data_IF_669326654909
#
_entry.id   IF_669326654909
#
_cell.length_a   1.000
_cell.length_b   1.000
_cell.length_c   1.000
_cell.angle_alpha   90.00
_cell.angle_beta   90.00
_cell.angle_gamma   90.00
#
_symmetry.space_group_name_H-M   'P 1'
#
loop_
_entity.id
_entity.type
_entity.pdbx_description
1 polymer ?
#
# COMPACT_ATOMS: atom_id res chain seq x y z
N UNK A 1 -52.17 -33.57 21.22
CA UNK A 1 -51.78 -32.97 22.32
C UNK A 1 -50.71 -32.33 21.38
N UNK A 2 -51.46 -30.41 21.55
CA UNK A 2 -50.10 -29.32 20.85
C UNK A 2 -49.86 -28.76 22.16
N UNK A 3 -48.15 -28.78 21.16
CA UNK A 3 -47.65 -27.57 22.24
C UNK A 3 -47.35 -26.47 21.51
N UNK A 4 -47.93 -25.30 21.43
CA UNK A 4 -47.84 -23.84 21.27
C UNK A 4 -46.57 -23.33 20.80
N UNK A 5 -46.37 -22.82 19.36
CA UNK A 5 -45.58 -21.59 19.36
C UNK A 5 -46.72 -20.60 18.70
N UNK A 6 -46.57 -19.42 20.31
CA UNK A 6 -46.72 -18.22 20.36
C UNK A 6 -46.81 -17.60 19.17
N UNK A 7 -47.38 -16.82 18.23
CA UNK A 7 -47.52 -16.11 17.49
C UNK A 7 -46.77 -14.21 17.99
N UNK A 8 -45.86 -14.22 17.78
CA UNK A 8 -45.46 -12.31 18.43
C UNK A 8 -46.58 -11.42 17.96
N UNK A 9 -46.45 -10.57 18.99
CA UNK A 9 -47.35 -9.10 18.71
C UNK A 9 -47.04 -8.50 17.44
N UNK A 10 -47.73 -8.18 16.53
CA UNK A 10 -46.79 -7.30 15.29
C UNK A 10 -47.47 -6.10 15.53
N UNK A 11 -46.53 -5.30 15.56
CA UNK A 11 -46.54 -3.58 15.88
C UNK A 11 -46.56 -3.09 14.39
N UNK A 12 -48.00 -3.39 13.92
CA UNK A 12 -47.53 -3.28 12.03
C UNK A 12 -48.85 -1.81 12.46
N UNK A 13 -48.43 -0.82 11.91
CA UNK A 13 -48.79 0.82 12.10
C UNK A 13 -49.63 0.87 10.85
N UNK A 14 -51.11 0.86 10.66
CA UNK A 14 -51.76 1.33 9.47
C UNK A 14 -51.81 2.69 8.83
N UNK A 15 -51.59 2.40 7.27
CA UNK A 15 -51.57 3.89 6.72
C UNK A 15 -53.08 4.23 6.65
N UNK A 16 -53.83 5.59 7.46
CA UNK A 16 -55.07 5.65 6.66
C UNK A 16 -55.29 6.19 5.49
N UNK A 17 -54.65 6.98 5.08
CA UNK A 17 -54.95 7.20 3.19
C UNK A 17 -55.48 5.65 2.34
N UNK A 18 -54.32 4.44 2.60
CA UNK A 18 -54.35 3.53 1.68
C UNK A 18 -54.96 2.29 2.84
N UNK A 19 -54.94 2.19 4.31
CA UNK A 19 -54.91 1.60 4.73
C UNK A 19 -54.35 0.36 4.84
N UNK A 20 -53.30 0.06 4.56
CA UNK A 20 -52.29 -0.96 4.51
C UNK A 20 -51.27 -0.91 6.18
N UNK A 21 -51.09 -2.11 6.65
CA UNK A 21 -50.12 -1.96 7.54
C UNK A 21 -48.94 -2.13 6.87
N UNK A 22 -47.92 -1.37 8.10
CA UNK A 22 -46.87 -1.66 7.42
C UNK A 22 -45.72 -1.31 9.21
N UNK A 23 -44.97 -2.26 8.96
CA UNK A 23 -43.74 -2.00 10.44
C UNK A 23 -43.44 -0.44 10.80
N UNK A 24 -43.20 -0.30 11.82
CA UNK A 24 -43.14 1.40 12.49
C UNK A 24 -42.20 2.32 10.90
N UNK A 25 -40.65 1.70 10.71
CA UNK A 25 -39.85 2.28 9.94
C UNK A 25 -40.49 2.35 8.44
N UNK A 26 -41.56 1.33 7.91
CA UNK A 26 -42.08 0.75 6.84
C UNK A 26 -42.96 1.68 6.65
N UNK A 27 -43.50 2.50 7.67
CA UNK A 27 -44.50 3.64 7.41
C UNK A 27 -44.40 4.86 6.77
N UNK A 28 -42.95 4.99 7.89
CA UNK A 28 -42.20 6.51 7.08
C UNK A 28 -41.91 6.42 5.51
N UNK A 29 -41.13 5.16 5.16
CA UNK A 29 -40.81 4.83 4.12
C UNK A 29 -41.37 4.92 2.61
N UNK A 30 -43.18 4.58 3.22
CA UNK A 30 -44.08 4.50 2.66
C UNK A 30 -44.53 5.85 2.33
N UNK A 31 -44.78 6.30 3.40
CA UNK A 31 -45.34 8.13 3.38
C UNK A 31 -44.32 8.68 2.58
N UNK A 32 -43.24 8.99 2.59
CA UNK A 32 -42.02 9.41 2.01
C UNK A 32 -41.82 9.43 0.17
N UNK A 33 -42.64 7.89 -0.13
CA UNK A 33 -42.09 7.42 -1.51
C UNK A 33 -43.79 7.58 -2.51
N UNK A 34 -44.97 7.46 -1.63
CA UNK A 34 -46.27 7.08 -2.27
C UNK A 34 -46.73 8.25 -3.06
N UNK A 35 -47.50 8.00 -4.25
CA UNK A 35 -47.93 9.05 -4.94
C UNK A 35 -49.47 8.83 -4.88
N UNK A 36 -49.89 8.26 -4.16
CA UNK A 36 -51.17 8.42 -3.82
C UNK A 36 -51.91 9.41 -3.10
N UNK A 37 -52.66 10.16 -3.62
CA UNK A 37 -52.92 11.55 -3.51
C UNK A 37 -53.84 11.37 -1.98
N UNK A 38 -54.19 9.87 -1.56
CA UNK A 38 -54.76 10.23 0.13
C UNK A 38 -54.10 9.70 0.98
N UNK A 39 -52.63 9.24 0.50
CA UNK A 39 -51.63 8.72 1.46
C UNK A 39 -50.52 10.24 1.53
N UNK A 40 -50.63 10.93 0.74
CA UNK A 40 -49.64 11.85 0.32
C UNK A 40 -50.73 13.18 1.26
N UNK A 41 -51.88 13.35 1.70
CA UNK A 41 -52.64 14.21 2.36
C UNK A 41 -52.61 13.35 4.10
N UNK A 42 -52.03 12.46 4.13
CA UNK A 42 -51.59 11.99 5.45
C UNK A 42 -49.89 12.20 5.65
N UNK A 43 -49.08 12.14 4.76
CA UNK A 43 -47.78 13.11 5.01
C UNK A 43 -48.21 14.44 5.32
N UNK A 44 -48.44 15.08 4.26
CA UNK A 44 -48.77 16.38 4.67
C UNK A 44 -49.55 16.91 5.69
N UNK A 45 -49.94 16.49 6.19
CA UNK A 45 -51.09 16.33 7.70
C UNK A 45 -52.73 16.83 7.46
N UNK A 46 -53.07 16.68 6.34
CA UNK A 46 -54.37 16.92 6.17
C UNK A 46 -55.60 16.66 6.93
N UNK A 47 -55.34 15.08 7.22
CA UNK A 47 -56.50 14.29 8.02
C UNK A 47 -56.11 14.71 8.92
N UNK A 48 -57.97 15.10 9.64
CA UNK A 48 -57.60 14.95 11.23
C UNK A 48 -57.10 14.34 12.36
N UNK A 49 -56.36 14.04 13.26
CA UNK A 49 -55.92 13.09 13.95
C UNK A 49 -56.86 12.41 15.29
N UNK A 50 -57.18 11.12 15.33
CA UNK A 50 -57.89 10.53 16.19
C UNK A 50 -57.53 11.31 17.85
N UNK A 51 -58.47 11.34 18.27
CA UNK A 51 -58.78 11.31 19.72
C UNK A 51 -57.54 11.29 21.05
N UNK A 52 -56.65 11.86 21.67
CA UNK A 52 -55.78 11.62 22.46
C UNK A 52 -56.43 10.99 23.69
N UNK A 53 -54.77 10.29 24.17
CA UNK A 53 -54.43 10.30 25.72
C UNK A 53 -53.53 10.83 26.45
N UNK A 54 -53.74 11.22 27.49
CA UNK A 54 -52.63 12.29 28.48
C UNK A 54 -51.43 11.36 28.83
N UNK A 55 -50.17 12.58 29.60
CA UNK A 55 -49.29 11.63 30.07
C UNK A 55 -49.19 12.18 31.63
N UNK A 56 -48.19 11.19 31.84
CA UNK A 56 -47.56 11.34 33.32
C UNK A 56 -45.28 11.10 33.55
N UNK A 57 -44.75 11.55 33.54
CA UNK A 57 -44.57 13.09 34.19
C UNK A 57 -42.84 13.11 34.47
N UNK A 58 -42.59 14.57 34.59
CA UNK A 58 -41.35 15.40 35.16
C UNK A 58 -40.50 14.47 35.76
N UNK A 59 -39.26 14.62 36.09
CA UNK A 59 -38.34 15.54 37.34
C UNK A 59 -36.73 15.58 36.86
N UNK A 60 -36.01 16.48 35.93
CA UNK A 60 -35.09 17.14 36.72
C UNK A 60 -33.94 16.11 37.19
N UNK A 61 -32.88 17.02 37.72
CA UNK A 61 -31.94 17.76 36.80
C UNK A 61 -30.59 17.73 37.56
N UNK A 62 -29.60 18.02 36.54
CA UNK A 62 -28.18 18.29 36.76
C UNK A 62 -27.26 17.97 36.36
N UNK A 63 -26.94 19.79 35.28
CA UNK A 63 -25.60 19.77 34.46
C UNK A 63 -24.51 20.85 35.45
N UNK A 64 -23.55 20.33 35.40
CA UNK A 64 -22.26 21.21 35.71
C UNK A 64 -21.38 20.52 34.63
N UNK A 65 -21.19 21.91 33.58
CA UNK A 65 -19.85 22.04 33.08
C UNK A 65 -19.93 23.76 32.44
N UNK A 66 -18.61 24.50 33.19
CA UNK A 66 -18.74 25.58 33.04
C UNK A 66 -18.05 26.47 31.22
N UNK A 67 -18.74 27.11 31.00
CA UNK A 67 -18.79 27.72 29.41
C UNK A 67 -17.45 27.99 29.42
N UNK A 68 -16.95 27.86 28.04
CA UNK A 68 -15.97 28.39 27.54
C UNK A 68 -16.19 29.57 26.71
N UNK A 69 -15.71 30.40 26.70
CA UNK A 69 -16.07 31.97 26.59
C UNK A 69 -15.19 32.08 25.23
N UNK A 70 -16.28 31.79 23.92
CA UNK A 70 -15.91 31.72 22.74
C UNK A 70 -14.90 33.43 21.66
N UNK A 71 -15.47 34.31 23.00
CA UNK A 71 -14.59 35.82 22.39
C UNK A 71 -13.19 36.31 22.82
N UNK A 72 -12.35 34.71 23.27
CA UNK A 72 -10.82 34.84 23.37
C UNK A 72 -10.72 35.21 22.51
N UNK A 73 -9.57 36.29 22.00
CA UNK A 73 -8.44 35.94 20.52
C UNK A 73 -7.85 35.27 20.99
N UNK A 74 -7.49 34.93 19.29
CA UNK A 74 -6.73 33.40 19.36
C UNK A 74 -5.33 33.62 20.04
N UNK A 75 -4.87 32.20 20.47
CA UNK A 75 -3.22 32.23 21.38
C UNK A 75 -2.49 31.67 19.84
N UNK A 76 -1.48 33.00 20.24
CA UNK A 76 0.01 32.78 18.87
C UNK A 76 0.08 31.71 18.72
N UNK A 77 0.24 30.46 17.36
CA UNK A 77 1.16 29.52 17.50
C UNK A 77 2.74 29.46 17.89
N UNK A 78 2.75 28.73 18.75
CA UNK A 78 4.08 28.32 19.28
C UNK A 78 4.16 27.31 18.60
N UNK A 79 5.24 26.83 17.69
CA UNK A 79 5.47 25.56 16.65
C UNK A 79 5.25 24.71 17.16
N UNK A 80 5.51 23.32 16.02
CA UNK A 80 4.98 22.24 15.84
C UNK A 80 6.07 21.47 16.91
N UNK A 81 6.22 20.27 17.44
CA UNK A 81 6.84 19.04 18.11
C UNK A 81 8.42 19.11 17.63
N UNK A 82 8.43 19.08 16.21
CA UNK A 82 9.72 19.30 15.68
C UNK A 82 10.30 20.15 15.50
N UNK A 83 10.40 21.17 16.11
CA UNK A 83 11.27 22.93 15.87
C UNK A 83 11.68 23.64 14.54
N UNK A 84 12.21 25.12 14.92
CA UNK A 84 12.16 25.69 14.06
C UNK A 84 12.95 25.21 12.77
N UNK A 85 12.29 25.24 11.16
CA UNK A 85 13.29 24.96 10.10
C UNK A 85 14.29 25.68 9.57
N UNK A 86 15.21 25.87 9.01
CA UNK A 86 15.66 27.11 8.89
C UNK A 86 15.33 27.38 7.39
N UNK A 87 15.01 28.41 7.27
CA UNK A 87 14.12 28.78 6.15
C UNK A 87 15.48 28.76 4.85
N UNK A 88 16.54 28.42 4.99
CA UNK A 88 17.57 28.65 3.80
C UNK A 88 17.70 27.19 3.52
N UNK A 89 16.82 26.43 3.66
CA UNK A 89 16.52 24.89 3.41
C UNK A 89 15.92 24.99 1.74
N UNK A 90 14.94 26.01 1.96
CA UNK A 90 13.80 26.65 0.65
C UNK A 90 13.80 27.85 -0.09
N UNK A 91 15.04 28.37 0.09
CA UNK A 91 14.93 29.73 -1.04
C UNK A 91 15.92 28.97 -2.44
N UNK A 92 14.86 28.92 -3.19
CA UNK A 92 14.96 28.88 -4.86
C UNK A 92 14.90 30.41 -5.22
N UNK A 93 16.15 30.87 -5.65
CA UNK A 93 16.10 32.60 -6.03
C UNK A 93 15.24 32.32 -7.27
N UNK A 94 13.93 33.44 -7.28
CA UNK A 94 13.72 34.48 -8.04
C UNK A 94 12.63 33.96 -9.29
N UNK A 95 11.64 34.11 -8.95
CA UNK A 95 10.56 35.22 -10.23
C UNK A 95 9.92 35.59 -9.11
N UNK A 96 9.54 36.84 -10.25
CA UNK A 96 8.65 38.12 -9.31
C UNK A 96 7.01 38.50 -8.62
N UNK A 97 6.89 38.90 -7.81
CA UNK A 97 5.67 39.56 -7.36
C UNK A 97 4.88 40.50 -8.30
N UNK A 98 3.55 40.25 -8.79
CA UNK A 98 2.33 40.84 -8.15
C UNK A 98 1.32 40.92 -8.69
N UNK A 99 0.05 41.51 -8.78
CA UNK A 99 -0.55 41.40 -7.49
C UNK A 99 -2.61 41.10 -7.42
N UNK A 100 -2.98 40.68 -6.14
CA UNK A 100 -4.37 40.90 -5.66
C UNK A 100 -5.72 40.87 -6.68
N UNK A 101 -7.03 40.37 -6.24
CA UNK A 101 -8.16 40.32 -6.20
C UNK A 101 -8.68 39.04 -5.34
N UNK A 102 -9.23 40.23 -4.23
CA UNK A 102 -10.22 39.73 -3.25
C UNK A 102 -11.42 39.48 -3.71
N UNK A 103 -12.39 38.73 -2.87
CA UNK A 103 -13.64 38.57 -3.53
C UNK A 103 -14.23 37.19 -2.68
N UNK A 104 -14.81 37.59 -1.39
CA UNK A 104 -15.59 37.05 -0.25
C UNK A 104 -16.61 36.29 -1.10
N UNK A 105 -17.78 35.23 -0.17
CA UNK A 105 -18.95 34.49 -0.09
C UNK A 105 -19.13 33.53 -0.76
N UNK A 106 -20.16 32.78 -0.26
CA UNK A 106 -20.18 32.01 0.80
C UNK A 106 -20.19 30.47 0.32
N UNK A 107 -20.33 29.53 1.99
CA UNK A 107 -20.54 28.63 1.64
C UNK A 107 -21.69 27.52 1.93
N UNK A 108 -21.89 26.67 0.58
CA UNK A 108 -23.30 25.81 0.67
C UNK A 108 -22.80 24.81 1.14
N UNK A 109 -22.77 24.11 2.40
CA UNK A 109 -22.85 22.39 2.78
C UNK A 109 -24.26 21.80 1.64
N UNK A 110 -23.99 20.72 1.11
CA UNK A 110 -24.67 19.39 1.45
C UNK A 110 -23.97 18.31 0.56
N UNK A 111 -24.49 16.93 1.10
CA UNK A 111 -23.99 16.04 1.40
C UNK A 111 -23.67 15.01 0.40
N UNK A 112 -22.70 13.62 0.59
CA UNK A 112 -22.33 13.16 -0.17
C UNK A 112 -23.38 12.16 -1.55
N UNK A 113 -22.85 12.36 -2.46
CA UNK A 113 -23.04 11.62 -3.74
C UNK A 113 -22.01 10.80 -4.48
N UNK A 114 -21.48 10.27 -4.90
CA UNK A 114 -20.59 9.64 -5.49
C UNK A 114 -20.15 10.69 -6.65
N UNK A 115 -18.81 11.01 -6.64
CA UNK A 115 -17.72 11.68 -7.32
C UNK A 115 -16.23 10.68 -7.44
N UNK A 116 -16.10 10.37 -8.48
CA UNK A 116 -14.97 10.08 -8.88
C UNK A 116 -14.14 11.35 -9.14
N UNK A 117 -13.07 11.61 -8.70
CA UNK A 117 -11.95 12.67 -9.37
C UNK A 117 -11.55 12.31 -11.05
N UNK A 118 -12.48 13.49 -11.45
CA UNK A 118 -12.23 13.47 -12.89
C UNK A 118 -10.68 14.52 -13.22
N UNK A 119 -10.08 13.54 -13.37
CA UNK A 119 -8.55 13.98 -13.29
C UNK A 119 -8.07 14.61 -14.89
N UNK A 120 -8.69 15.95 -15.02
CA UNK A 120 -8.75 16.91 -16.03
C UNK A 120 -7.05 17.39 -15.80
N UNK A 121 -6.76 16.94 -16.87
CA UNK A 121 -5.89 17.30 -18.53
C UNK A 121 -4.73 18.45 -17.45
N UNK A 122 -3.23 18.21 -17.16
CA UNK A 122 -2.27 18.80 -17.00
C UNK A 122 -1.15 18.81 -18.72
N UNK A 123 -1.85 18.42 -19.47
CA UNK A 123 -1.01 18.77 -20.92
C UNK A 123 -1.65 19.91 -21.61
N UNK A 124 -0.49 20.61 -22.10
CA UNK A 124 -0.47 21.84 -22.62
C UNK A 124 -1.08 21.57 -23.93
N UNK A 125 -2.10 22.80 -24.74
CA UNK A 125 -2.74 22.49 -26.08
C UNK A 125 -1.92 22.31 -26.53
N UNK A 126 -1.82 21.52 -28.13
CA UNK A 126 -0.70 21.38 -29.25
C UNK A 126 -1.23 22.71 -29.81
N UNK A 127 0.28 22.90 -30.86
CA UNK A 127 0.17 24.42 -31.48
C UNK A 127 -0.79 24.16 -32.73
N UNK A 128 -1.34 25.06 -33.06
CA UNK A 128 -2.03 24.95 -34.61
C UNK A 128 -0.96 24.96 -35.69
N UNK A 129 -1.60 24.14 -36.35
CA UNK A 129 -1.10 23.60 -37.43
C UNK A 129 -0.86 24.80 -38.75
N UNK A 130 -0.18 25.42 -39.36
CA UNK A 130 0.01 25.94 -40.33
C UNK A 130 -0.81 25.75 -41.81
N UNK A 131 -1.04 26.68 -42.70
CA UNK A 131 -2.08 25.90 -43.67
C UNK A 131 -1.50 25.50 -44.71
N UNK A 132 -1.64 24.38 -45.55
CA UNK A 132 -1.24 23.48 -46.30
C UNK A 132 -1.74 24.26 -47.46
N UNK A 133 -0.84 24.73 -48.60
CA UNK A 133 -1.02 25.21 -49.81
C UNK A 133 -0.84 24.11 -50.85
N UNK A 134 -2.23 23.34 -50.88
CA UNK A 134 -2.52 23.03 -52.51
C UNK A 134 -1.70 21.87 -53.54
N UNK A 135 -2.27 20.96 -53.79
CA UNK A 135 -1.27 20.06 -54.29
C UNK A 135 -2.00 18.18 -54.75
N UNK A 136 -2.85 18.28 -55.42
CA UNK A 136 -3.30 16.58 -55.94
C UNK A 136 -1.60 15.61 -56.40
N UNK A 137 -2.24 14.60 -56.17
CA UNK A 137 -3.43 13.45 -56.73
C UNK A 137 -3.44 12.39 -56.38
N UNK A 138 -4.91 11.50 -56.07
CA UNK A 138 -5.19 10.33 -56.24
C UNK A 138 -4.92 9.01 -55.40
N UNK A 139 -5.84 9.08 -54.76
CA UNK A 139 -6.80 7.88 -54.05
C UNK A 139 -6.75 6.81 -54.72
N UNK A 140 -6.38 5.23 -54.67
CA UNK A 140 -7.29 3.83 -54.49
C UNK A 140 -6.81 3.51 -53.02
N UNK A 141 -7.93 2.86 -52.66
CA UNK A 141 -8.15 2.35 -51.19
C UNK A 141 -9.57 1.53 -51.16
N UNK A 142 -10.07 0.48 -50.96
CA UNK A 142 -10.53 -0.02 -49.38
C UNK A 142 -10.38 -0.84 -49.66
N UNK A 143 -9.90 -1.39 -48.22
CA UNK A 143 -9.62 -2.58 -47.49
C UNK A 143 -8.64 -2.69 -46.09
N UNK A 144 -8.82 -2.03 -44.78
CA UNK A 144 -7.96 -2.11 -43.93
C UNK A 144 -8.21 -1.31 -42.68
N UNK A 145 -8.97 -1.86 -41.54
CA UNK A 145 -8.89 -1.15 -40.44
C UNK A 145 -8.37 -0.16 -39.43
N UNK A 146 -8.84 0.18 -38.42
CA UNK A 146 -8.18 1.86 -38.13
C UNK A 146 -6.55 1.17 -37.35
N UNK A 147 -5.59 1.46 -37.57
CA UNK A 147 -4.67 1.16 -36.52
C UNK A 147 -4.47 2.19 -35.86
N UNK A 148 -4.04 1.94 -34.42
CA UNK A 148 -4.12 2.94 -32.99
C UNK A 148 -2.81 3.28 -33.01
N UNK A 149 -2.58 4.58 -32.61
CA UNK A 149 -1.22 5.38 -32.39
C UNK A 149 -0.65 4.06 -31.25
N UNK A 150 0.47 3.96 -32.07
CA UNK A 150 1.92 3.27 -31.39
C UNK A 150 2.70 3.60 -30.96
N UNK A 151 2.46 3.47 -29.63
CA UNK A 151 2.96 3.57 -28.47
C UNK A 151 4.67 2.81 -28.48
N UNK A 152 5.45 3.98 -28.15
CA UNK A 152 7.06 3.16 -28.53
C UNK A 152 7.10 2.14 -27.60
N UNK A 153 7.59 0.84 -28.05
CA UNK A 153 7.76 -0.61 -27.25
C UNK A 153 8.58 -0.33 -25.80
N UNK A 154 8.07 -1.26 -25.35
CA UNK A 154 9.59 -1.32 -24.05
C UNK A 154 10.32 -1.79 -24.49
N UNK A 155 11.26 -2.15 -25.60
CA UNK A 155 12.32 -2.28 -26.25
C UNK A 155 13.21 -0.79 -26.95
N UNK A 156 12.04 -0.14 -27.39
CA UNK A 156 12.07 1.21 -27.79
C UNK A 156 12.85 2.28 -26.60
N UNK A 157 11.59 2.22 -25.88
CA UNK A 157 12.13 2.76 -24.42
C UNK A 157 13.79 2.73 -23.73
N UNK A 158 13.62 1.10 -23.84
CA UNK A 158 15.16 0.63 -22.92
C UNK A 158 16.08 0.89 -23.89
N UNK A 159 15.27 0.83 -25.39
CA UNK A 159 16.99 0.65 -25.86
C UNK A 159 16.90 2.69 -26.04
N UNK A 160 16.92 3.46 -25.88
CA UNK A 160 17.16 5.02 -25.85
C UNK A 160 17.00 5.49 -24.10
N UNK A 161 16.80 4.36 -23.50
CA UNK A 161 17.35 4.91 -21.84
C UNK A 161 19.11 3.91 -21.70
N UNK A 162 19.35 2.79 -22.29
CA UNK A 162 20.58 2.50 -23.20
C UNK A 162 21.38 2.99 -24.06
N UNK A 163 20.50 3.95 -24.82
CA UNK A 163 21.46 4.39 -25.63
C UNK A 163 22.54 6.28 -24.66
N UNK A 164 21.06 6.50 -23.61
CA UNK A 164 21.22 7.59 -22.99
C UNK A 164 22.44 7.26 -21.84
N UNK A 165 22.45 5.87 -21.29
CA UNK A 165 23.48 5.52 -20.47
C UNK A 165 25.07 5.23 -21.26
N UNK A 166 25.26 5.46 -22.62
CA UNK A 166 26.46 4.84 -23.07
C UNK A 166 27.29 5.96 -23.21
N UNK A 167 26.80 7.22 -22.92
CA UNK A 167 27.23 8.71 -23.04
C UNK A 167 27.37 9.27 -21.25
N UNK A 168 27.62 8.77 -20.45
CA UNK A 168 27.91 9.38 -18.87
C UNK A 168 29.22 9.13 -18.59
N UNK A 169 29.84 10.14 -18.22
CA UNK A 169 30.94 10.34 -17.62
C UNK A 169 30.75 10.03 -16.00
N UNK A 170 31.42 9.31 -15.72
CA UNK A 170 31.03 8.70 -13.98
C UNK A 170 32.21 8.98 -13.26
N UNK A 171 32.07 9.89 -12.34
CA UNK A 171 33.06 9.71 -11.20
C UNK A 171 32.50 9.19 -10.12
N UNK A 172 33.34 8.04 -9.77
CA UNK A 172 33.31 6.96 -8.59
C UNK A 172 33.59 7.68 -7.47
N UNK A 173 32.76 7.29 -5.94
CA UNK A 173 32.97 7.76 -5.13
C UNK A 173 34.70 7.96 -4.03
N UNK A 174 35.39 8.98 -3.53
CA UNK A 174 36.24 8.65 -2.84
C UNK A 174 36.36 8.21 -1.72
N UNK A 175 36.81 6.89 -1.99
CA UNK A 175 36.98 5.89 -0.72
C UNK A 175 37.53 4.23 -1.26
N UNK A 176 37.79 3.38 -0.64
CA UNK A 176 37.93 2.21 -0.79
C UNK A 176 37.04 1.46 0.41
N UNK A 177 36.46 2.05 1.12
CA UNK A 177 35.79 1.02 2.12
C UNK A 177 34.27 1.03 2.26
N UNK A 178 33.43 2.17 1.62
CA UNK A 178 32.15 1.84 1.17
C UNK A 178 32.10 0.85 0.04
N UNK A 179 31.29 -0.11 0.95
CA UNK A 179 30.69 -1.54 -0.18
C UNK A 179 31.87 -2.33 0.09
N UNK A 180 33.10 -2.17 0.91
CA UNK A 180 33.94 -3.13 1.28
C UNK A 180 33.49 -4.17 2.25
N UNK A 181 33.58 -5.99 1.62
CA UNK A 181 32.93 -6.26 2.61
C UNK A 181 33.90 -6.68 4.11
N UNK A 182 32.72 -6.76 5.47
CA UNK A 182 33.08 -6.89 7.11
C UNK A 182 34.28 -8.48 6.84
N UNK A 183 35.48 -7.68 7.43
CA UNK A 183 35.78 -9.15 8.09
C UNK A 183 35.38 -10.52 8.28
N UNK A 184 35.66 -11.81 8.34
CA UNK A 184 34.80 -12.68 8.55
C UNK A 184 35.76 -12.79 10.03
N UNK A 185 36.35 -12.30 11.02
CA UNK A 185 36.83 -12.63 12.44
C UNK A 185 36.30 -11.59 13.32
N UNK A 186 35.72 -10.52 12.88
CA UNK A 186 34.89 -9.62 14.08
C UNK A 186 33.31 -10.16 14.30
N UNK A 187 32.77 -10.70 13.87
CA UNK A 187 31.36 -10.61 13.78
C UNK A 187 31.10 -12.44 14.17
N UNK A 188 29.71 -12.65 15.00
CA UNK A 188 29.49 -13.50 15.53
C UNK A 188 28.22 -14.33 14.17
N UNK A 189 29.00 -15.08 13.60
CA UNK A 189 27.77 -16.19 12.33
C UNK A 189 26.85 -16.23 13.02
N UNK A 190 25.90 -15.36 11.89
CA UNK A 190 24.54 -15.55 12.29
C UNK A 190 24.48 -16.15 10.59
N UNK A 191 23.26 -17.72 10.97
CA UNK A 191 22.88 -17.98 10.02
C UNK A 191 21.95 -17.94 9.58
N UNK A 192 22.00 -17.57 7.76
CA UNK A 192 20.50 -17.04 6.48
C UNK A 192 20.12 -18.43 6.37
N UNK A 193 18.56 -17.83 6.43
CA UNK A 193 17.68 -18.89 5.94
C UNK A 193 18.15 -19.84 4.71
N UNK A 194 19.01 -19.36 3.63
CA UNK A 194 19.75 -20.31 2.87
C UNK A 194 20.91 -21.23 2.99
N UNK A 195 21.53 -20.56 4.72
CA UNK A 195 22.59 -21.63 5.07
C UNK A 195 21.52 -22.50 5.90
N UNK A 196 20.52 -22.30 6.47
CA UNK A 196 19.85 -22.91 7.72
C UNK A 196 19.13 -24.49 5.92
N UNK A 197 18.94 -23.93 5.08
CA UNK A 197 18.39 -24.83 3.80
C UNK A 197 19.49 -25.63 3.70
N UNK A 198 20.82 -25.33 3.05
CA UNK A 198 22.02 -26.00 3.01
C UNK A 198 22.38 -27.06 3.87
N UNK A 199 22.28 -26.91 5.01
CA UNK A 199 22.73 -27.45 6.78
C UNK A 199 21.10 -28.60 6.63
N UNK A 200 19.88 -28.60 6.00
CA UNK A 200 18.93 -28.95 5.69
C UNK A 200 19.26 -30.30 4.82
N UNK A 201 19.93 -29.50 3.71
CA UNK A 201 20.48 -30.22 2.67
C UNK A 201 21.37 -31.66 2.64
N UNK A 202 22.62 -31.06 3.61
CA UNK A 202 23.78 -31.94 4.31
C UNK A 202 23.32 -32.56 5.17
N UNK A 203 22.17 -32.66 5.60
CA UNK A 203 21.67 -33.80 7.01
C UNK A 203 20.71 -35.01 6.27
N UNK A 204 19.88 -34.66 5.25
CA UNK A 204 19.22 -35.34 4.21
C UNK A 204 20.38 -36.40 3.33
N UNK A 205 19.57 -37.75 3.33
CA UNK A 205 20.18 -38.50 2.56
C UNK A 205 21.00 -38.12 1.27
N UNK A 206 22.07 -37.49 1.26
CA UNK A 206 23.12 -36.68 0.29
C UNK A 206 22.88 -37.39 -1.14
N UNK A 207 21.75 -37.54 -1.77
CA UNK A 207 20.86 -37.53 -3.16
C UNK A 207 20.01 -36.78 -3.59
N UNK A 208 19.26 -35.67 -2.78
CA UNK A 208 17.78 -35.07 -2.93
C UNK A 208 17.73 -33.79 -3.16
N UNK A 209 18.47 -33.24 -4.25
CA UNK A 209 17.85 -31.64 -4.23
C UNK A 209 17.14 -31.04 -4.21
N UNK A 210 15.67 -31.66 -4.03
CA UNK A 210 14.20 -31.30 -4.07
C UNK A 210 13.69 -31.48 -2.41
N UNK A 211 14.45 -32.02 -1.58
CA UNK A 211 14.21 -32.03 -0.21
C UNK A 211 13.81 -30.48 0.31
N UNK A 212 12.44 -30.20 1.33
CA UNK A 212 11.64 -31.15 1.76
C UNK A 212 10.94 -32.67 1.05
N UNK A 213 10.86 -32.35 -0.33
CA UNK A 213 9.77 -33.11 -1.11
C UNK A 213 10.85 -34.30 -1.52
N UNK A 214 10.07 -35.76 -1.28
CA UNK A 214 10.40 -36.83 -1.59
C UNK A 214 11.20 -37.03 -3.10
N UNK A 215 11.23 -36.21 -3.98
CA UNK A 215 11.43 -36.30 -5.64
C UNK A 215 11.28 -35.14 -6.31
N UNK A 216 12.14 -35.24 -7.46
CA UNK A 216 11.87 -34.00 -8.10
C UNK A 216 10.91 -33.94 -8.88
N UNK A 217 9.86 -35.09 -9.17
CA UNK A 217 7.94 -35.30 -9.59
C UNK A 217 7.25 -34.88 -8.95
N UNK A 218 7.64 -35.32 -6.95
CA UNK A 218 7.07 -34.16 -5.87
C UNK A 218 7.00 -33.11 -6.08
N UNK A 219 8.26 -32.48 -6.04
CA UNK A 219 8.14 -30.82 -6.31
C UNK A 219 7.71 -30.59 -7.24
N UNK A 220 7.37 -30.84 -8.39
CA UNK A 220 7.37 -30.25 -9.48
C UNK A 220 6.01 -30.20 -9.74
N UNK A 221 4.74 -31.79 -8.99
CA UNK A 221 3.52 -31.53 -9.11
C UNK A 221 3.53 -29.81 -8.07
N UNK A 222 4.00 -29.79 -6.75
CA UNK A 222 3.71 -29.31 -5.85
C UNK A 222 4.23 -27.90 -6.01
N UNK A 223 4.71 -27.52 -7.23
CA UNK A 223 5.50 -26.22 -7.80
C UNK A 223 4.44 -25.93 -8.77
N UNK A 224 3.80 -27.09 -9.63
CA UNK A 224 2.56 -26.78 -10.73
C UNK A 224 1.56 -25.94 -10.12
N UNK A 225 1.20 -27.23 -8.96
CA UNK A 225 0.11 -26.97 -8.07
C UNK A 225 -0.02 -25.43 -7.45
N UNK A 226 0.82 -24.84 -6.91
CA UNK A 226 0.86 -23.59 -6.69
C UNK A 226 0.99 -22.37 -7.67
N UNK A 227 2.10 -22.56 -8.55
CA UNK A 227 2.33 -21.34 -9.76
C UNK A 227 1.06 -21.58 -10.55
N UNK A 228 0.03 -22.59 -11.15
CA UNK A 228 -0.80 -22.52 -12.03
C UNK A 228 -1.69 -23.61 -11.64
N UNK A 229 -2.15 -24.28 -10.56
CA UNK A 229 -2.71 -24.87 -10.26
C UNK A 229 -4.21 -24.43 -9.83
N UNK A 230 -5.01 -25.61 -10.26
CA UNK A 230 -6.33 -25.34 -10.28
C UNK A 230 -6.66 -24.72 -8.39
N UNK A 231 -7.47 -23.82 -7.93
CA UNK A 231 -7.97 -23.75 -6.82
C UNK A 231 -7.27 -24.41 -5.34
N UNK A 232 -7.39 -24.59 -4.13
CA UNK A 232 -6.60 -25.66 -3.09
C UNK A 232 -7.58 -26.47 -3.19
N UNK A 233 -9.01 -26.49 -3.34
CA UNK A 233 -10.16 -27.53 -3.20
C UNK A 233 -10.12 -28.55 -4.31
N UNK A 234 -9.81 -28.22 -5.82
CA UNK A 234 -9.81 -28.92 -6.83
C UNK A 234 -8.19 -29.35 -6.73
N UNK A 235 -7.61 -28.78 -6.33
CA UNK A 235 -6.37 -29.49 -6.54
C UNK A 235 -6.56 -30.80 -5.24
N UNK A 236 -7.53 -30.75 -4.24
CA UNK A 236 -6.90 -31.74 -2.90
C UNK A 236 -7.99 -32.81 -3.79
N UNK A 237 -9.44 -32.44 -4.55
CA UNK A 237 -10.31 -33.54 -5.33
C UNK A 237 -9.06 -34.30 -6.57
N UNK A 238 -8.18 -33.79 -6.82
CA UNK A 238 -7.65 -34.56 -7.66
C UNK A 238 -7.08 -35.36 -6.91
N UNK A 239 -6.36 -35.20 -5.96
CA UNK A 239 -5.09 -35.74 -5.00
C UNK A 239 -6.08 -37.33 -4.71
N UNK A 240 -7.14 -36.74 -4.28
CA UNK A 240 -8.62 -37.88 -3.76
C UNK A 240 -8.80 -39.16 -4.57
N UNK A 241 -8.52 -38.81 -5.91
CA UNK A 241 -8.97 -39.99 -6.91
C UNK A 241 -7.90 -40.75 -6.35
N UNK A 242 -8.77 -42.22 -6.66
CA UNK A 242 -7.88 -43.31 -6.50
C UNK A 242 -6.48 -43.40 -6.66
N UNK A 243 -5.81 -44.10 -6.10
CA UNK A 243 -3.84 -43.66 -6.71
C UNK A 243 -3.72 -42.62 -7.25
N UNK A 244 -3.94 -41.82 -7.45
CA UNK A 244 -3.21 -40.80 -8.03
C UNK A 244 -2.02 -40.27 -7.63
N UNK A 245 -2.26 -39.62 -6.11
CA UNK A 245 -1.51 -39.44 -5.33
C UNK A 245 -0.06 -40.57 -4.92
N UNK A 246 -0.52 -41.86 -5.23
CA UNK A 246 0.53 -43.25 -4.85
C UNK A 246 1.36 -43.65 -6.11
N UNK A 247 0.70 -43.60 -7.16
CA UNK A 247 1.46 -43.32 -8.32
C UNK A 247 2.05 -42.39 -8.59
N UNK A 248 2.05 -40.98 -8.20
CA UNK A 248 2.58 -39.67 -8.23
C UNK A 248 3.94 -39.81 -7.21
N UNK A 249 3.83 -41.13 -6.39
CA UNK A 249 4.26 -40.82 -5.45
C UNK A 249 4.63 -39.62 -4.02
N UNK A 250 3.51 -39.27 -4.22
CA UNK A 250 3.55 -37.38 -3.19
C UNK A 250 4.01 -37.84 -2.04
N UNK A 251 4.38 -36.79 -1.16
CA UNK A 251 5.00 -36.77 -0.16
C UNK A 251 3.56 -35.75 0.74
N UNK A 252 2.19 -35.28 0.02
CA UNK A 252 1.34 -34.83 0.77
C UNK A 252 0.09 -35.45 -0.16
N UNK A 253 -1.11 -35.69 0.59
CA UNK A 253 -2.43 -36.09 0.14
C UNK A 253 -3.71 -34.78 -0.12
N UNK A 254 -2.74 -33.63 -0.21
CA UNK A 254 -4.29 -32.72 0.22
C UNK A 254 -3.42 -31.64 -0.11
N UNK A 255 -3.88 -30.20 -0.41
CA UNK A 255 -2.98 -28.97 -0.64
C UNK A 255 -3.09 -28.62 0.66
N UNK A 256 -3.62 -28.69 1.66
CA UNK A 256 -3.01 -28.24 3.14
C UNK A 256 -1.77 -29.14 3.81
N UNK A 257 -1.50 -30.64 3.47
CA UNK A 257 -0.10 -31.48 4.05
C UNK A 257 0.72 -30.87 2.76
N UNK A 258 0.23 -30.11 1.83
CA UNK A 258 1.35 -29.30 0.84
C UNK A 258 1.57 -27.96 1.57
N UNK A 259 0.97 -27.49 1.98
CA UNK A 259 0.82 -26.06 1.87
C UNK A 259 1.75 -26.43 3.79
N UNK A 260 1.49 -27.31 4.54
CA UNK A 260 2.73 -27.79 5.70
C UNK A 260 3.46 -27.84 5.45
N UNK A 261 3.99 -28.49 4.42
CA UNK A 261 5.53 -28.78 3.99
C UNK A 261 6.33 -27.50 3.36
N UNK A 262 5.36 -26.49 2.44
CA UNK A 262 5.83 -25.16 1.99
C UNK A 262 6.45 -23.99 3.96
N UNK A 263 5.61 -24.32 4.29
CA UNK A 263 5.14 -23.45 5.64
C UNK A 263 6.41 -23.97 7.08
N UNK A 264 6.70 -25.09 7.16
CA UNK A 264 7.16 -25.60 7.68
C UNK A 264 8.79 -25.98 7.70
N UNK A 265 8.99 -26.87 6.21
CA UNK A 265 9.58 -27.17 5.90
C UNK A 265 10.68 -26.56 5.25
N UNK A 266 10.10 -25.37 4.91
CA UNK A 266 11.29 -25.14 3.67
C UNK A 266 11.49 -23.45 4.82
N UNK A 267 12.61 -23.34 4.57
CA UNK A 267 12.71 -21.79 5.14
C UNK A 267 11.89 -20.61 4.90
N UNK A 268 11.47 -19.74 5.30
CA UNK A 268 10.65 -18.60 4.99
C UNK A 268 11.55 -17.36 3.96
N UNK A 269 11.39 -17.87 2.77
CA UNK A 269 11.89 -16.63 2.15
C UNK A 269 11.77 -15.23 2.27
N UNK A 270 10.29 -14.99 3.51
CA UNK A 270 10.51 -13.97 3.67
C UNK A 270 9.58 -13.69 4.89
N UNK A 271 9.91 -12.84 5.89
CA UNK A 271 9.42 -12.44 7.22
C UNK A 271 8.04 -12.49 7.54
N UNK A 272 7.58 -13.55 8.28
CA UNK A 272 6.77 -13.85 8.41
C UNK A 272 5.25 -12.38 9.34
N UNK A 273 4.02 -12.01 8.72
CA UNK A 273 3.20 -11.20 9.29
C UNK A 273 3.05 -11.55 10.96
N UNK A 274 3.10 -10.41 11.50
CA UNK A 274 2.83 -10.52 12.89
C UNK A 274 1.41 -9.57 13.43
N UNK A 275 0.74 -9.90 14.20
CA UNK A 275 -0.52 -8.99 14.48
C UNK A 275 -0.36 -8.23 15.46
N UNK A 276 -0.68 -6.71 15.44
CA UNK A 276 -0.77 -5.62 16.95
C UNK A 276 -1.59 -5.00 16.76
N UNK A 277 -2.21 -4.63 18.11
CA UNK A 277 -3.14 -3.63 18.33
C UNK A 277 -3.17 -2.41 19.07
N UNK A 278 -3.11 -1.72 18.05
CA UNK A 278 -3.37 0.11 18.45
C UNK A 278 -4.40 0.24 18.99
N UNK A 279 -4.35 1.09 20.03
CA UNK A 279 -5.43 1.70 20.50
C UNK A 279 -5.58 3.69 19.98
N UNK A 280 -6.37 3.99 19.51
CA UNK A 280 -6.52 5.31 19.02
C UNK A 280 -8.24 5.40 19.38
N UNK A 281 -8.09 6.64 20.27
CA UNK A 281 -9.58 7.29 20.40
C UNK A 281 -10.43 6.14 21.12
N UNK A 282 -10.22 5.52 22.14
CA UNK A 282 -10.78 4.30 22.65
C UNK A 282 -11.34 3.51 21.81
N UNK A 283 -10.80 3.11 20.54
CA UNK A 283 -10.87 2.11 19.83
C UNK A 283 -9.79 1.19 19.09
N UNK A 284 -9.96 -0.03 19.60
CA UNK A 284 -8.61 -1.17 19.24
C UNK A 284 -8.83 -1.59 18.31
N UNK A 285 -7.30 -1.13 17.28
CA UNK A 285 -7.55 -1.69 16.20
C UNK A 285 -6.31 -2.61 15.45
N UNK A 286 -6.45 -3.70 14.94
CA UNK A 286 -5.90 -4.55 14.42
C UNK A 286 -4.57 -3.85 13.71
N UNK A 287 -3.35 -3.83 13.23
CA UNK A 287 -2.29 -4.07 12.22
C UNK A 287 -1.72 -5.22 11.65
N UNK A 288 -1.41 -5.68 10.68
CA UNK A 288 -0.78 -6.86 10.13
C UNK A 288 0.58 -6.25 10.07
N UNK A 289 1.84 -6.69 10.25
CA UNK A 289 2.53 -6.11 9.53
C UNK A 289 4.26 -7.15 9.87
N UNK A 290 5.09 -7.06 8.57
CA UNK A 290 6.39 -7.65 9.03
C UNK A 290 7.64 -7.22 9.48
N UNK A 291 8.46 -7.83 10.62
CA UNK A 291 9.84 -6.60 11.10
C UNK A 291 10.51 -6.63 9.69
N UNK A 292 10.78 -5.29 10.02
CA UNK A 292 11.19 -4.17 9.10
C UNK A 292 13.15 -4.51 8.69
N UNK A 293 13.62 -4.99 9.73
CA UNK A 293 15.12 -5.43 9.75
C UNK A 293 14.95 -6.48 9.23
N UNK A 294 14.09 -7.92 9.23
CA UNK A 294 14.04 -9.08 8.57
C UNK A 294 14.03 -8.76 7.07
N UNK A 295 12.65 -7.95 7.09
CA UNK A 295 12.50 -7.70 5.55
C UNK A 295 13.57 -6.90 4.91
N UNK A 296 14.19 -6.21 5.45
CA UNK A 296 15.70 -5.82 4.72
C UNK A 296 16.71 -6.78 4.69
N UNK A 297 16.62 -7.69 5.60
CA UNK A 297 17.88 -8.81 5.36
C UNK A 297 17.39 -9.52 3.70
N UNK A 298 15.98 -10.09 4.21
CA UNK A 298 15.76 -10.48 3.05
C UNK A 298 15.65 -10.36 1.99
N UNK A 299 16.17 -9.01 1.57
CA UNK A 299 15.48 -8.42 -0.11
C UNK A 299 17.65 -8.63 -0.27
N UNK A 300 18.31 -8.35 0.77
CA UNK A 300 19.93 -8.10 0.48
C UNK A 300 20.31 -9.36 0.47
N UNK A 301 19.66 -10.43 1.06
CA UNK A 301 20.51 -11.66 1.34
C UNK A 301 20.06 -12.52 -0.14
N UNK A 302 19.12 -12.01 -0.82
CA UNK A 302 18.62 -12.68 -2.43
C UNK A 302 19.82 -12.56 -3.33
N UNK A 303 20.19 -13.56 -3.24
CA UNK A 303 21.49 -14.34 -4.74
C UNK A 303 21.13 -13.77 -5.88
N UNK A 304 19.81 -13.73 -6.27
CA UNK A 304 19.75 -12.97 -7.47
C UNK A 304 19.75 -11.47 -7.85
N UNK A 305 19.84 -10.98 -6.62
CA UNK A 305 20.19 -9.75 -6.43
C UNK A 305 21.36 -9.04 -6.09
N UNK A 306 21.84 -9.84 -5.31
CA UNK A 306 23.49 -9.34 -5.23
C UNK A 306 24.65 -9.16 -6.02
N UNK A 307 24.80 -9.52 -7.51
CA UNK A 307 25.76 -8.89 -8.93
C UNK A 307 24.66 -8.12 -8.84
N UNK A 308 23.44 -7.27 -8.23
CA UNK A 308 23.06 -5.88 -8.92
C UNK A 308 22.85 -5.28 -7.92
N UNK A 309 23.17 -5.13 -6.64
CA UNK A 309 23.23 -4.39 -5.56
C UNK A 309 24.23 -3.50 -5.91
N UNK A 310 23.14 -1.99 -6.19
CA UNK A 310 24.41 -0.63 -5.82
C UNK A 310 24.52 -0.29 -4.31
N UNK A 311 26.22 -0.25 -4.01
CA UNK A 311 26.61 -0.47 -2.62
C UNK A 311 27.09 1.17 -2.43
N UNK A 312 27.74 1.74 -3.59
CA UNK A 312 28.46 2.86 -3.56
C UNK A 312 27.78 3.72 -4.36
N UNK A 313 27.72 4.94 -3.70
CA UNK A 313 27.25 6.02 -4.97
C UNK A 313 28.33 6.50 -5.47
N UNK A 314 27.70 7.33 -7.05
CA UNK A 314 28.33 7.39 -8.29
C UNK A 314 28.20 8.75 -9.01
N UNK A 315 28.80 9.70 -9.35
CA UNK A 315 28.71 10.48 -10.03
C UNK A 315 28.88 10.80 -11.61
N UNK A 316 27.46 10.85 -12.30
CA UNK A 316 27.28 10.59 -13.72
C UNK A 316 27.35 12.51 -14.26
N UNK A 317 27.71 12.68 -15.38
CA UNK A 317 27.85 13.71 -15.94
C UNK A 317 27.39 13.23 -17.87
N UNK A 318 26.60 14.40 -18.26
CA UNK A 318 26.64 14.17 -19.57
C UNK A 318 27.80 14.62 -20.64
N UNK A 319 28.75 15.30 -19.95
CA UNK A 319 29.89 15.77 -20.48
C UNK A 319 31.52 15.57 -20.18
N UNK A 320 32.69 15.80 -20.64
CA UNK A 320 33.24 15.79 -20.19
C UNK A 320 34.67 16.40 -19.23
N UNK A 321 33.50 18.01 -19.53
CA UNK A 321 33.96 19.09 -18.49
C UNK A 321 33.19 18.37 -16.93
N UNK A 322 32.28 17.55 -16.70
CA UNK A 322 31.39 17.20 -15.68
C UNK A 322 30.33 18.26 -15.08
N UNK A 323 30.22 19.70 -16.10
CA UNK A 323 29.12 20.64 -15.73
C UNK A 323 27.59 20.20 -15.75
N UNK A 324 27.54 19.51 -17.09
CA UNK A 324 26.15 18.98 -16.81
C UNK A 324 25.74 17.67 -15.82
N UNK A 325 24.90 17.78 -14.77
CA UNK A 325 25.02 16.84 -13.74
C UNK A 325 23.80 16.00 -14.23
N UNK A 326 24.02 14.17 -14.35
CA UNK A 326 22.28 13.60 -14.59
C UNK A 326 22.54 12.74 -13.15
N UNK A 327 21.27 12.37 -13.79
CA UNK A 327 20.84 11.33 -12.26
C UNK A 327 19.80 10.28 -12.77
N UNK A 328 20.13 8.94 -12.31
CA UNK A 328 19.41 8.09 -13.22
C UNK A 328 18.74 7.22 -12.03
N UNK A 329 19.98 6.84 -10.72
CA UNK A 329 19.07 6.02 -9.82
C UNK A 329 19.21 7.00 -8.76
N UNK A 330 18.87 5.92 -7.29
CA UNK A 330 19.40 6.71 -5.85
C UNK A 330 20.79 6.62 -6.09
N UNK A 331 21.67 6.17 -6.17
CA UNK A 331 22.94 6.19 -6.04
C UNK A 331 23.72 7.04 -6.86
N UNK A 332 23.41 7.82 -7.91
CA UNK A 332 23.80 8.92 -8.82
C UNK A 332 23.12 10.16 -8.07
N UNK A 333 22.29 9.89 -6.93
CA UNK A 333 21.60 11.51 -6.44
C UNK A 333 22.02 11.96 -5.34
N UNK A 334 22.48 13.79 -4.89
CA UNK A 334 22.74 14.40 -4.27
C UNK A 334 22.79 13.75 -3.05
N UNK A 335 21.72 13.43 -2.73
CA UNK A 335 21.64 12.85 -1.04
C UNK A 335 22.20 11.86 -0.70
N UNK A 336 22.27 10.61 -1.54
CA UNK A 336 23.30 9.37 -1.19
C UNK A 336 24.86 9.93 -1.22
N UNK A 337 25.27 10.39 -1.93
CA UNK A 337 26.65 11.18 -2.07
C UNK A 337 27.11 11.86 -0.64
N UNK A 338 26.34 12.89 -0.07
CA UNK A 338 26.20 13.42 0.42
C UNK A 338 26.30 12.72 1.82
N UNK A 339 24.99 11.86 1.87
CA UNK A 339 25.09 10.48 3.25
C UNK A 339 26.08 9.59 3.28
N UNK A 340 26.50 9.40 2.53
CA UNK A 340 27.99 8.10 2.46
C UNK A 340 29.32 9.54 2.87
N UNK A 341 29.49 10.77 2.10
CA UNK A 341 30.28 11.15 2.92
C UNK A 341 30.31 11.81 4.36
N UNK A 342 29.29 12.11 4.88
CA UNK A 342 29.25 12.19 6.13
C UNK A 342 29.44 11.01 6.65
N UNK A 343 28.88 9.75 6.86
CA UNK A 343 29.26 8.11 7.08
C UNK A 343 30.21 7.85 6.65
N UNK A 344 31.16 7.90 6.24
CA UNK A 344 32.75 7.52 6.25
C UNK A 344 33.58 8.55 7.05
N UNK A 345 33.16 9.40 7.46
CA UNK A 345 33.44 10.54 8.34
C UNK A 345 33.59 9.88 10.07
N UNK A 346 32.12 9.33 9.83
CA UNK A 346 31.64 8.82 11.06
C UNK A 346 32.15 7.26 11.66
N UNK A 347 31.85 6.72 10.77
CA UNK A 347 31.86 5.35 10.73
C UNK A 347 32.06 5.22 9.48
N UNK A 348 33.82 4.57 9.37
CA UNK A 348 34.99 4.98 7.87
C UNK A 348 34.46 2.99 7.53
N UNK A 349 33.89 3.11 6.13
CA UNK A 349 33.32 1.46 5.23
C UNK A 349 31.75 1.43 5.59
N UNK A 350 31.61 2.07 6.62
CA UNK A 350 29.55 1.33 6.69
C UNK A 350 29.21 2.16 5.13
N UNK A 351 28.32 1.23 4.81
CA UNK A 351 27.61 1.21 3.48
C UNK A 351 26.13 2.07 3.56
N UNK A 352 25.50 2.86 3.05
CA UNK A 352 24.31 3.58 2.60
C UNK A 352 23.06 2.53 2.46
N UNK A 353 21.94 1.85 2.70
CA UNK A 353 21.20 0.99 2.52
C UNK A 353 19.97 1.81 2.47
N UNK A 354 19.15 2.27 1.39
CA UNK A 354 18.13 3.56 1.50
C UNK A 354 16.93 2.34 1.45
N UNK A 355 15.67 3.00 2.34
CA UNK A 355 14.82 2.16 2.42
C UNK A 355 13.79 3.33 1.63
N UNK A 356 12.88 2.32 0.40
CA UNK A 356 11.78 2.98 0.13
C UNK A 356 10.58 2.86 0.20
N UNK A 357 9.36 3.16 0.94
CA UNK A 357 8.50 3.00 1.26
C UNK A 357 7.45 3.54 0.39
N UNK A 358 6.63 2.64 -0.01
CA UNK A 358 5.16 3.21 -0.70
C UNK A 358 3.98 2.48 0.09
N UNK A 359 2.92 3.64 -0.04
CA UNK A 359 1.30 2.99 0.38
C UNK A 359 0.15 3.71 -0.30
N UNK A 360 -0.57 3.00 -1.24
CA UNK A 360 -1.33 3.46 -1.82
C UNK A 360 -3.09 2.38 -1.18
N UNK A 361 -3.79 2.82 -2.09
CA UNK A 361 -5.10 2.47 -0.82
C UNK A 361 -5.68 1.41 -2.17
N UNK A 362 -5.83 -0.33 -1.72
CA UNK A 362 -6.56 -0.77 -2.44
C UNK A 362 -7.29 -1.37 -1.84
N UNK A 363 -8.11 -2.00 -3.01
CA UNK A 363 -9.16 -3.34 -2.37
C UNK A 363 -8.55 -4.45 -2.38
N UNK A 364 -8.61 -5.20 -0.82
CA UNK A 364 -8.44 -6.12 -0.56
C UNK A 364 -9.22 -7.84 -0.94
N UNK A 365 -10.65 -7.17 -1.25
CA UNK A 365 -11.08 -8.31 -1.84
C UNK A 365 -12.44 -7.74 -2.68
N UNK A 366 -12.89 -8.37 -4.21
CA UNK A 366 -13.90 -7.95 -4.87
C UNK A 366 -15.25 -8.14 -4.36
N UNK A 367 -15.55 -9.66 -3.17
CA UNK A 367 -16.75 -9.63 -2.21
C UNK A 367 -16.34 -9.73 -1.02
N UNK A 368 -16.90 -8.40 -0.26
CA UNK A 368 -16.95 -8.17 1.08
C UNK A 368 -16.19 -6.93 1.64
N UNK A 369 -16.04 -5.61 0.52
CA UNK A 369 -15.69 -4.62 1.11
C UNK A 369 -14.70 -4.07 2.01
N UNK A 370 -13.42 -5.11 2.22
CA UNK A 370 -12.30 -4.86 3.00
C UNK A 370 -11.32 -4.11 2.45
N UNK A 371 -11.23 -3.10 2.48
CA UNK A 371 -10.05 -2.19 1.83
C UNK A 371 -8.95 -2.01 3.21
N UNK A 372 -8.04 -2.20 2.38
CA UNK A 372 -6.39 -1.69 3.55
C UNK A 372 -5.34 -0.14 2.87
N UNK A 373 -4.98 -0.34 3.42
CA UNK A 373 -3.41 0.30 2.48
C UNK A 373 -2.30 -0.66 2.63
N UNK A 374 -2.05 -1.20 1.68
CA UNK A 374 -1.22 -1.55 1.88
C UNK A 374 0.37 -0.88 1.60
N UNK A 375 1.64 -1.23 2.53
CA UNK A 375 2.52 -0.74 2.72
C UNK A 375 3.78 -1.55 2.22
N UNK A 376 4.59 -1.42 1.02
CA UNK A 376 5.41 -1.83 0.39
C UNK A 376 6.55 -1.01 0.50
N UNK A 377 7.85 -2.00 0.83
CA UNK A 377 8.92 -1.48 0.93
C UNK A 377 9.99 -2.33 -0.23
N UNK A 378 11.10 -1.30 -0.42
CA UNK A 378 12.34 -1.79 -1.13
C UNK A 378 13.35 -1.06 -0.50
N UNK A 379 14.54 -2.04 -0.95
CA UNK A 379 15.78 -1.28 -1.12
C UNK A 379 16.05 -0.48 -2.48
N UNK A 380 16.37 0.60 -2.10
CA UNK A 380 17.15 1.78 -2.89
C UNK A 380 18.27 1.27 -3.86
N UNK A 381 19.15 0.49 -2.75
CA UNK A 381 20.84 -0.30 -3.79
C UNK A 381 20.16 -1.28 -4.94
N UNK A 382 18.60 -1.73 -4.89
CA UNK A 382 18.05 -2.26 -5.86
C UNK A 382 18.00 -0.90 -7.36
N UNK A 383 18.90 -1.35 -8.39
CA UNK A 383 18.22 -0.45 -9.93
C UNK A 383 16.40 -0.49 -9.94
N UNK A 384 16.78 0.68 -10.31
CA UNK A 384 14.79 0.93 -10.77
C UNK A 384 14.67 0.16 -11.86
N UNK A 385 14.69 -0.55 -12.80
CA UNK A 385 14.20 -1.24 -13.34
C UNK A 385 14.20 -2.53 -12.83
N UNK A 386 15.17 -3.14 -11.86
CA UNK A 386 14.32 -4.81 -11.18
C UNK A 386 13.34 -3.80 -10.02
N UNK A 387 13.36 -2.87 -9.22
CA UNK A 387 12.25 -2.72 -8.13
C UNK A 387 10.91 -2.54 -9.04
N UNK A 388 11.03 -1.88 -10.36
CA UNK A 388 9.87 -2.03 -10.77
C UNK A 388 8.96 -2.99 -11.80
N UNK A 389 9.96 -4.55 -11.59
CA UNK A 389 9.37 -5.47 -12.50
C UNK A 389 9.13 -6.29 -11.52
N UNK A 390 7.58 -6.77 -11.60
CA UNK A 390 6.98 -7.54 -10.38
C UNK A 390 7.43 -8.96 -10.56
N UNK A 391 8.20 -9.41 -11.42
CA UNK A 391 8.36 -10.98 -11.75
C UNK A 391 9.67 -10.92 -10.75
N UNK A 392 10.54 -9.77 -10.77
CA UNK A 392 11.32 -9.90 -9.74
C UNK A 392 11.61 -9.58 -8.45
N UNK A 393 10.29 -9.43 -7.92
CA UNK A 393 9.81 -9.39 -6.26
C UNK A 393 10.51 -8.71 -5.61
N UNK A 394 11.58 -7.79 -6.00
CA UNK A 394 11.85 -6.40 -5.66
C UNK A 394 11.75 -5.43 -4.97
N UNK A 395 10.03 -5.80 -4.36
CA UNK A 395 9.26 -5.21 -3.46
C UNK A 395 9.04 -6.52 -2.24
N UNK A 396 8.61 -5.74 -0.92
CA UNK A 396 8.27 -6.51 -0.11
C UNK A 396 6.91 -6.22 0.56
N UNK A 397 5.90 -6.82 0.97
CA UNK A 397 4.57 -6.18 1.22
C UNK A 397 4.79 -6.27 2.95
N UNK A 398 4.96 -4.90 3.06
CA UNK A 398 5.57 -4.63 4.75
C UNK A 398 4.27 -4.84 5.85
N UNK A 399 3.80 -3.87 5.44
CA UNK A 399 2.21 -3.96 6.05
C UNK A 399 0.77 -4.13 5.07
N UNK A 400 -0.32 -4.16 6.53
CA UNK A 400 -2.18 -3.66 5.94
C UNK A 400 -2.03 -2.65 6.79
N UNK A 401 -2.02 -1.57 6.30
CA UNK A 401 -2.65 -0.70 7.56
C UNK A 401 -4.35 -1.15 7.53
N UNK A 402 -4.84 -0.13 8.92
CA UNK A 402 -6.92 -0.33 9.48
C UNK A 402 -6.79 0.59 8.74
N UNK A 403 -8.32 0.57 7.65
CA UNK A 403 -9.45 1.53 7.06
C UNK A 403 -10.76 1.51 8.02
N UNK A 404 -10.26 1.52 9.32
CA UNK A 404 -11.48 1.97 10.64
C UNK A 404 -12.15 3.26 9.88
N UNK A 405 -13.13 3.47 9.89
CA UNK A 405 -14.23 4.84 9.48
C UNK A 405 -14.08 5.40 11.18
N UNK A 406 -13.90 5.11 11.91
CA UNK A 406 -13.59 5.92 13.12
C UNK A 406 -15.36 6.79 13.29
N UNK A 407 -16.40 6.35 13.52
CA UNK A 407 -17.69 6.63 13.36
C UNK A 407 -18.53 6.85 14.01
N UNK A 408 -17.80 6.75 15.71
CA UNK A 408 -18.30 7.14 17.27
C UNK A 408 -17.95 8.62 17.19
N UNK A 409 -16.69 9.35 15.92
CA UNK A 409 -16.18 10.40 16.22
C UNK A 409 -16.98 11.44 15.31
N UNK A 410 -18.30 12.08 16.16
CA UNK A 410 -19.17 12.51 15.26
C UNK A 410 -18.66 13.58 14.40
N UNK A 411 -17.85 14.56 15.14
CA UNK A 411 -17.06 15.51 14.40
C UNK A 411 -16.57 15.46 13.42
N UNK A 412 -16.77 15.50 11.95
CA UNK A 412 -16.30 15.17 10.76
C UNK A 412 -14.46 15.97 10.71
N UNK A 413 -13.80 17.15 11.35
CA UNK A 413 -12.49 17.70 11.40
C UNK A 413 -11.69 16.99 12.15
N UNK A 414 -12.14 16.22 13.60
CA UNK A 414 -11.29 15.95 14.50
C UNK A 414 -10.94 14.22 13.95
N UNK A 415 -12.68 13.78 13.26
CA UNK A 415 -12.27 12.52 12.45
C UNK A 415 -11.15 12.17 12.13
N UNK A 416 -11.01 13.45 10.88
CA UNK A 416 -10.26 13.41 9.63
C UNK A 416 -8.92 13.13 10.10
N UNK A 417 -8.82 14.28 11.36
CA UNK A 417 -7.39 14.27 12.33
C UNK A 417 -6.83 12.95 12.90
N UNK A 418 -7.78 12.47 13.55
CA UNK A 418 -7.88 10.97 14.16
C UNK A 418 -7.44 10.10 13.00
N UNK A 419 -8.23 9.85 11.92
CA UNK A 419 -7.26 8.85 11.00
C UNK A 419 -6.23 9.17 11.05
N UNK A 420 -5.39 10.35 10.36
CA UNK A 420 -3.86 10.64 10.01
C UNK A 420 -3.51 10.42 11.56
N UNK A 421 -4.02 10.72 12.85
CA UNK A 421 -2.94 10.20 13.29
C UNK A 421 -3.10 8.72 13.78
N UNK A 422 -4.18 7.86 12.97
CA UNK A 422 -4.05 6.17 13.47
C UNK A 422 -3.17 5.66 12.32
N UNK A 423 -3.13 6.65 10.84
CA UNK A 423 -1.92 5.83 10.48
C UNK A 423 -0.49 6.39 10.55
N UNK A 424 -0.35 7.63 11.03
CA UNK A 424 1.24 7.86 11.57
C UNK A 424 1.71 7.03 12.99
N UNK A 425 0.52 6.65 13.70
CA UNK A 425 1.15 5.93 15.07
C UNK A 425 0.75 4.28 14.21
N UNK A 426 0.70 3.67 13.50
CA UNK A 426 0.45 2.80 12.75
C UNK A 426 2.00 2.91 11.57
N UNK A 427 2.47 3.77 11.66
CA UNK A 427 3.67 3.90 10.49
C UNK A 427 4.77 3.88 11.60
N UNK A 428 4.35 4.63 12.53
CA UNK A 428 5.41 5.05 13.84
C UNK A 428 5.89 3.39 14.64
N UNK A 429 4.96 2.57 14.75
CA UNK A 429 5.29 1.54 15.50
C UNK A 429 5.98 0.38 14.11
N UNK A 430 5.29 0.48 12.84
CA UNK A 430 5.92 -0.76 11.98
C UNK A 430 7.45 -0.45 11.82
N UNK A 431 7.54 0.77 11.94
CA UNK A 431 8.97 1.39 11.29
C UNK A 431 10.01 1.44 12.58
N UNK A 432 9.49 1.32 13.45
CA UNK A 432 10.10 1.18 15.34
C UNK A 432 11.61 0.89 15.03
N UNK A 433 11.73 0.11 14.27
CA UNK A 433 13.35 -0.69 14.41
C UNK A 433 14.21 -0.39 13.57
N UNK A 434 13.81 0.86 12.54
CA UNK A 434 14.97 1.66 11.86
C UNK A 434 15.12 2.58 12.78
N UNK A 435 14.85 3.17 14.21
CA UNK A 435 15.41 4.36 14.60
C UNK A 435 16.59 4.22 15.50
N UNK A 436 16.72 2.96 15.80
CA UNK A 436 18.10 2.13 16.64
C UNK A 436 18.99 2.41 15.48
N UNK A 437 18.61 1.12 14.01
CA UNK A 437 19.35 0.72 13.46
C UNK A 437 20.09 1.99 12.77
N UNK A 438 19.54 2.69 12.31
CA UNK A 438 19.88 3.91 11.48
C UNK A 438 20.78 4.79 11.96
N UNK A 439 21.28 4.84 13.60
CA UNK A 439 22.07 5.47 14.03
C UNK A 439 23.44 4.42 14.52
N UNK A 440 22.84 3.31 14.81
CA UNK A 440 24.13 2.57 15.05
C UNK A 440 24.67 1.17 14.19
N UNK A 441 23.84 1.53 12.82
CA UNK A 441 23.80 0.59 11.51
C UNK A 441 23.66 -0.21 12.21
N UNK A 442 23.69 -1.24 10.97
CA UNK A 442 23.49 -3.20 11.31
C UNK A 442 23.82 -3.79 10.15
N UNK A 443 24.50 -4.89 10.74
CA UNK A 443 25.16 -5.98 9.81
C UNK A 443 24.34 -6.49 8.67
N UNK A 444 24.83 -6.54 7.52
CA UNK A 444 24.11 -7.49 6.08
C UNK A 444 25.22 -8.49 5.91
N UNK A 445 24.42 -9.65 5.67
CA UNK A 445 25.23 -10.58 4.44
C UNK A 445 24.64 -10.34 3.11
N UNK A 446 25.10 -10.13 1.86
CA UNK A 446 24.65 -10.39 0.72
C UNK A 446 25.04 -12.04 0.44
N UNK A 447 23.62 -11.97 -1.02
CA UNK A 447 23.20 -13.67 -1.23
C UNK A 447 24.36 -14.10 -1.57
N UNK A 448 25.35 -13.86 -1.80
CA UNK A 448 26.57 -14.48 -2.33
C UNK A 448 27.85 -14.89 -0.89
N UNK A 449 27.37 -14.43 0.04
CA UNK A 449 27.92 -14.83 1.40
C UNK A 449 29.19 -14.37 2.18
N UNK A 450 28.95 -12.59 1.70
CA UNK A 450 30.04 -11.88 2.03
C UNK A 450 29.27 -10.76 3.34
#
# INVERSE_FOLDING_TARGET
MSSHWQPHLSTDERCPGCTLYFSPSGLSKHLAQTRKPACIAVRDGRLPPPPTAQPLGQEDDSNVFDDVDMDAPPVPLEGDFYGDYNPSFFDDESAPDSPHGDSDFPASDDDDDDLQPDIESWEPEPRPVPPNTGGDVSEQNPGGSPQDPVVPSQSERNAVEANVSRKTYVIPFPGHHAGAPIPRSDVPRRVDANEKYQACLNEAPSTNPYHPFASRRDWLVGHWAKMRGPGSTAFSELLAIDEVAQLLALSYKNSQQLDKIIDKELPPCRPRFQRHEIVVAGEAIEVYFRDVLECIRSLFSNPEFAPLLLLVPERHYANADHTVRVYFDMNTGKWWWATQKELEKRNPGATVVPIVISSDKTQLTLIGNKTAYPVYMTLGNLPKDIRSKPSRRGQILLAYLPTSKLQHIPNKAARRRTLANLFHACMARVLTPLSSVGVTGMELMSGDGV
#
